data_IF_333868953811
#
_entry.id   IF_333868953811
#
_cell.length_a   1.000
_cell.length_b   1.000
_cell.length_c   1.000
_cell.angle_alpha   90.00
_cell.angle_beta   90.00
_cell.angle_gamma   90.00
#
_symmetry.space_group_name_H-M   'P 1'
#
loop_
_entity.id
_entity.type
_entity.pdbx_description
1 polymer ?
#
# COMPACT_ATOMS: atom_id res chain seq x y z
N UNK A 1 31.85 22.05 13.38
CA UNK A 1 30.59 22.57 12.41
C UNK A 1 30.40 20.76 12.24
N UNK A 2 28.90 20.58 12.97
CA UNK A 2 28.33 19.59 13.17
C UNK A 2 27.69 19.25 11.61
N UNK A 3 27.91 17.87 11.22
CA UNK A 3 27.49 16.88 10.03
C UNK A 3 26.39 16.45 10.39
N UNK A 4 25.07 16.41 10.12
CA UNK A 4 24.15 15.54 10.20
C UNK A 4 23.59 15.17 8.74
N UNK A 5 23.38 13.35 9.07
CA UNK A 5 22.57 12.92 7.57
C UNK A 5 21.10 12.45 7.66
N UNK A 6 20.72 12.88 6.94
CA UNK A 6 19.43 12.27 6.48
C UNK A 6 19.05 11.58 5.80
N UNK A 7 18.77 9.99 6.23
CA UNK A 7 18.72 8.76 4.68
C UNK A 7 17.29 8.70 4.65
N UNK A 8 17.03 8.83 3.66
CA UNK A 8 15.51 8.84 3.18
C UNK A 8 15.43 7.34 2.44
N UNK A 9 14.23 6.80 3.13
CA UNK A 9 13.79 5.58 2.33
C UNK A 9 12.05 5.74 1.95
N UNK A 10 11.03 5.21 1.96
CA UNK A 10 9.32 5.45 1.54
C UNK A 10 9.20 7.05 2.29
N UNK A 11 9.88 7.99 2.71
CA UNK A 11 9.54 9.36 3.09
C UNK A 11 10.10 10.35 2.35
N UNK A 12 9.59 10.12 0.72
CA UNK A 12 9.65 11.02 -0.52
C UNK A 12 8.89 12.28 -0.24
N UNK A 13 9.40 12.83 0.68
CA UNK A 13 9.19 14.16 1.06
C UNK A 13 9.55 15.37 1.64
N UNK A 14 9.73 16.58 1.35
CA UNK A 14 10.42 17.45 2.13
C UNK A 14 8.99 18.42 3.92
N UNK A 15 8.34 18.36 3.38
CA UNK A 15 6.91 18.96 4.60
C UNK A 15 6.95 17.58 5.05
N UNK A 16 6.48 18.00 6.49
CA UNK A 16 6.06 17.41 7.68
C UNK A 16 6.30 15.67 7.23
N UNK A 17 7.97 16.06 7.30
CA UNK A 17 8.75 14.85 7.38
C UNK A 17 9.35 14.90 8.94
N UNK A 18 9.84 13.93 9.97
CA UNK A 18 10.26 14.59 11.31
C UNK A 18 11.73 13.62 11.33
N UNK A 19 12.69 12.74 10.43
CA UNK A 19 13.61 12.78 10.15
C UNK A 19 14.37 14.45 9.57
N UNK A 20 13.96 14.39 8.42
CA UNK A 20 14.58 15.70 7.98
C UNK A 20 14.37 16.81 8.89
N UNK A 21 12.94 17.57 9.64
CA UNK A 21 13.13 18.54 10.24
C UNK A 21 13.84 18.08 11.50
N UNK A 22 14.10 17.31 12.36
CA UNK A 22 15.14 16.83 13.15
C UNK A 22 16.43 17.29 13.06
N UNK A 23 16.94 17.03 11.82
CA UNK A 23 18.74 16.59 11.05
C UNK A 23 18.81 18.48 10.80
N UNK A 24 17.37 19.09 10.42
CA UNK A 24 17.35 20.61 10.28
C UNK A 24 17.73 21.75 11.42
N UNK A 25 17.46 21.18 12.65
CA UNK A 25 16.91 21.78 13.52
C UNK A 25 17.96 23.04 14.64
N UNK A 26 19.43 22.31 14.42
CA UNK A 26 20.26 23.07 14.14
C UNK A 26 20.39 23.74 12.75
N UNK A 27 20.43 25.29 12.97
CA UNK A 27 20.84 26.31 11.70
C UNK A 27 22.11 26.17 11.24
N UNK A 28 23.24 26.05 12.61
CA UNK A 28 24.61 25.63 12.16
C UNK A 28 24.80 24.49 11.56
N UNK A 29 24.67 22.95 11.64
CA UNK A 29 24.76 22.08 11.53
C UNK A 29 24.73 21.81 9.47
N UNK A 30 25.48 21.31 9.08
CA UNK A 30 26.15 20.96 7.67
C UNK A 30 24.77 20.17 7.33
N UNK A 31 23.83 19.72 7.00
CA UNK A 31 22.72 19.26 6.45
C UNK A 31 23.07 18.40 5.23
N UNK A 32 23.36 16.77 5.21
CA UNK A 32 23.36 15.95 4.07
C UNK A 32 21.83 15.21 4.12
N UNK A 33 21.73 14.50 2.63
CA UNK A 33 20.77 13.54 2.64
C UNK A 33 21.42 12.25 1.83
N UNK A 34 20.71 11.49 1.84
CA UNK A 34 21.08 9.80 1.51
C UNK A 34 19.87 9.29 0.85
N UNK A 35 19.92 9.05 -0.23
CA UNK A 35 18.97 7.31 -0.95
C UNK A 35 19.81 6.49 -1.42
N UNK A 36 19.28 5.32 -0.98
CA UNK A 36 19.81 4.16 -1.08
C UNK A 36 18.97 2.97 -1.85
N UNK A 37 19.04 2.84 -3.52
CA UNK A 37 18.47 1.84 -4.18
C UNK A 37 18.84 0.56 -3.74
N UNK A 38 17.89 -0.43 -4.00
CA UNK A 38 18.16 -1.96 -3.43
C UNK A 38 17.48 -2.79 -4.17
N UNK A 39 17.92 -2.49 -5.12
CA UNK A 39 17.04 -3.51 -6.53
C UNK A 39 16.98 -5.21 -6.21
N UNK A 40 18.33 -5.96 -5.47
CA UNK A 40 18.28 -6.83 -5.60
C UNK A 40 17.16 -7.42 -4.34
N UNK A 41 17.02 -6.58 -3.39
CA UNK A 41 16.03 -6.84 -2.37
C UNK A 41 14.34 -6.38 -2.92
N UNK A 42 14.74 -5.59 -4.20
CA UNK A 42 13.03 -5.22 -4.18
C UNK A 42 12.50 -6.34 -4.81
N UNK A 43 13.66 -7.23 -6.13
CA UNK A 43 13.57 -8.57 -6.76
C UNK A 43 12.89 -9.48 -6.06
N UNK A 44 13.56 -9.68 -4.92
CA UNK A 44 13.28 -10.84 -3.66
C UNK A 44 11.82 -10.29 -3.36
N UNK A 45 11.31 -9.48 -3.10
CA UNK A 45 9.79 -8.96 -2.49
C UNK A 45 8.79 -8.35 -3.65
N UNK A 46 9.45 -8.90 -4.90
CA UNK A 46 8.72 -8.46 -6.30
C UNK A 46 7.94 -7.31 -6.44
N UNK A 47 8.97 -5.95 -5.68
CA UNK A 47 8.14 -4.46 -5.98
C UNK A 47 7.71 -4.77 -7.14
N UNK A 48 6.65 -3.84 -7.19
CA UNK A 48 6.11 -3.93 -9.28
C UNK A 48 7.28 -2.72 -10.02
N UNK A 49 7.61 -2.85 -10.95
CA UNK A 49 8.71 -2.03 -11.69
C UNK A 49 7.89 -0.47 -11.86
N UNK A 50 6.53 -0.42 -11.81
CA UNK A 50 5.62 0.96 -11.66
C UNK A 50 5.60 1.82 -10.65
N UNK A 51 5.79 1.13 -9.35
CA UNK A 51 6.25 1.61 -8.14
C UNK A 51 7.73 2.24 -8.02
N UNK A 52 8.93 1.30 -8.81
CA UNK A 52 10.18 1.58 -8.91
C UNK A 52 10.11 3.02 -9.18
N UNK A 53 9.67 3.07 -10.93
CA UNK A 53 9.40 4.16 -11.26
C UNK A 53 8.90 5.32 -10.75
N UNK A 54 7.78 4.98 -10.12
CA UNK A 54 7.26 6.29 -9.35
C UNK A 54 8.15 6.56 -8.25
N UNK A 55 8.76 6.00 -7.70
CA UNK A 55 10.11 5.91 -6.57
C UNK A 55 11.24 6.91 -7.43
N UNK A 56 11.57 7.12 -8.45
CA UNK A 56 12.65 7.32 -8.92
C UNK A 56 12.20 8.83 -9.32
N UNK A 57 11.13 9.30 -10.15
CA UNK A 57 10.89 10.48 -10.27
C UNK A 57 10.47 11.09 -9.30
N UNK A 58 9.51 10.45 -8.27
CA UNK A 58 9.53 11.69 -6.87
C UNK A 58 11.07 11.71 -6.15
N UNK A 59 11.88 10.76 -6.11
CA UNK A 59 13.32 10.96 -5.60
C UNK A 59 13.84 12.51 -6.62
N UNK A 60 13.42 12.04 -8.14
CA UNK A 60 13.96 13.39 -8.28
C UNK A 60 13.66 14.55 -7.89
N UNK A 61 12.26 14.91 -7.57
CA UNK A 61 11.32 15.96 -6.99
C UNK A 61 11.89 16.93 -5.79
N UNK A 62 11.95 15.75 -4.93
CA UNK A 62 12.50 15.84 -3.35
C UNK A 62 14.00 16.26 -3.78
N UNK A 63 14.77 15.38 -4.54
CA UNK A 63 16.08 16.08 -4.71
C UNK A 63 16.28 17.41 -5.03
N UNK A 64 15.63 18.23 -5.86
CA UNK A 64 15.28 19.37 -6.25
C UNK A 64 14.58 20.32 -5.26
N UNK A 65 13.98 19.84 -4.51
CA UNK A 65 13.44 20.73 -3.38
C UNK A 65 14.66 20.99 -2.16
N UNK A 66 15.09 19.54 -2.04
CA UNK A 66 16.55 19.50 -1.41
C UNK A 66 17.26 20.71 -1.35
N UNK A 67 17.89 20.29 -2.33
CA UNK A 67 18.81 21.77 -3.03
C UNK A 67 18.53 22.84 -3.10
N UNK A 68 17.15 23.89 -3.09
CA UNK A 68 16.33 24.81 -2.90
C UNK A 68 16.69 25.20 -1.48
N UNK A 69 16.76 24.03 -0.16
CA UNK A 69 17.04 24.56 1.03
C UNK A 69 18.75 24.41 1.44
N UNK A 70 19.46 24.00 0.59
CA UNK A 70 21.19 23.99 0.34
C UNK A 70 21.12 22.59 0.84
N UNK A 71 20.44 21.55 0.81
CA UNK A 71 20.66 20.41 1.09
C UNK A 71 20.77 19.31 0.09
N UNK A 72 22.11 19.16 0.04
CA UNK A 72 22.76 18.08 -1.31
C UNK A 72 21.98 16.83 -0.95
N UNK A 73 21.29 16.02 -1.68
CA UNK A 73 20.58 14.29 -1.59
C UNK A 73 21.78 13.54 -2.45
N UNK A 74 22.57 12.70 -2.21
CA UNK A 74 23.17 11.40 -2.61
C UNK A 74 22.52 10.71 -2.83
N UNK A 75 22.49 10.00 -4.09
CA UNK A 75 21.35 8.87 -4.11
C UNK A 75 22.60 7.41 -4.94
N UNK A 76 22.51 6.51 -4.18
CA UNK A 76 23.34 5.46 -4.46
C UNK A 76 22.31 4.62 -4.35
N UNK A 77 23.24 3.46 -5.32
CA UNK A 77 22.69 2.36 -6.42
C UNK A 77 23.42 1.08 -5.36
N UNK A 78 22.72 0.64 -4.26
CA UNK A 78 23.57 -0.36 -3.73
C UNK A 78 22.49 -2.26 -4.45
N UNK A 79 23.25 -2.99 -3.37
CA UNK A 79 22.40 -4.41 -4.27
C UNK A 79 21.15 -4.75 -3.31
N UNK A 80 21.45 -5.00 -1.93
CA UNK A 80 20.66 -5.57 -1.22
C UNK A 80 20.93 -4.40 -0.03
N UNK A 81 20.28 -4.78 1.39
CA UNK A 81 20.35 -4.15 2.78
C UNK A 81 21.71 -4.60 3.53
N UNK A 82 22.35 -5.52 3.04
CA UNK A 82 23.70 -5.84 3.65
C UNK A 82 24.55 -4.79 3.35
N UNK A 83 24.57 -4.80 1.87
CA UNK A 83 25.31 -3.41 1.21
C UNK A 83 25.32 -2.37 1.50
N UNK A 84 23.73 -1.89 1.64
CA UNK A 84 23.24 -0.76 2.31
C UNK A 84 23.87 -0.05 3.18
N UNK A 85 23.89 -1.10 4.24
CA UNK A 85 24.65 -0.74 5.82
C UNK A 85 26.01 -0.66 5.73
N UNK A 86 26.79 -1.19 5.06
CA UNK A 86 28.70 -1.13 4.68
C UNK A 86 28.81 0.25 3.93
N UNK A 87 27.63 0.52 3.16
CA UNK A 87 28.12 1.72 2.46
C UNK A 87 27.55 2.74 2.96
N UNK A 88 26.77 2.97 3.66
CA UNK A 88 26.11 3.73 4.51
C UNK A 88 27.35 4.32 5.67
N UNK A 89 27.98 2.89 6.53
CA UNK A 89 28.71 3.56 7.46
C UNK A 89 30.24 4.05 6.55
N UNK A 90 30.39 3.87 5.45
CA UNK A 90 31.64 4.58 5.30
C UNK A 90 31.42 5.63 4.58
N UNK A 91 30.31 5.96 3.88
CA UNK A 91 29.62 7.27 3.96
C UNK A 91 30.00 8.20 4.89
N UNK A 92 29.48 7.61 6.51
CA UNK A 92 28.90 8.21 7.48
C UNK A 92 30.94 9.31 7.75
N UNK A 93 31.61 7.85 7.83
CA UNK A 93 32.90 7.95 8.27
C UNK A 93 34.02 9.05 6.85
N UNK A 94 33.57 9.38 5.82
CA UNK A 94 34.28 9.78 4.89
C UNK A 94 33.67 11.17 5.13
N UNK A 95 32.02 11.31 5.14
CA UNK A 95 31.78 12.95 5.28
C UNK A 95 31.76 13.60 6.72
N UNK A 96 31.98 12.41 7.58
CA UNK A 96 32.50 13.05 9.34
C UNK A 96 30.88 13.29 9.93
N UNK A 97 30.05 12.49 9.77
CA UNK A 97 28.65 12.60 10.17
C UNK A 97 28.82 12.16 11.82
N UNK A 98 28.30 13.36 12.64
CA UNK A 98 27.79 13.04 13.48
C UNK A 98 27.05 12.31 14.28
N UNK A 99 25.70 12.75 13.44
CA UNK A 99 23.89 12.36 13.41
C UNK A 99 23.42 11.62 11.97
N UNK A 100 23.11 10.37 12.49
CA UNK A 100 22.53 10.06 11.43
C UNK A 100 20.73 10.21 11.61
N UNK A 101 19.62 10.57 11.07
CA UNK A 101 18.35 11.24 11.21
C UNK A 101 17.30 10.07 10.01
N UNK A 102 16.82 9.65 10.64
CA UNK A 102 15.66 8.46 9.44
C UNK A 102 14.32 8.05 10.36
N UNK A 103 13.23 8.22 9.27
CA UNK A 103 12.37 7.41 9.36
C UNK A 103 11.60 5.87 9.59
N UNK A 104 11.68 5.39 10.80
CA UNK A 104 11.41 3.86 10.94
C UNK A 104 10.50 3.43 10.30
N UNK A 105 10.76 2.47 9.52
CA UNK A 105 10.17 1.22 8.58
C UNK A 105 9.74 0.12 9.32
N UNK A 106 8.44 -1.05 9.03
CA UNK A 106 7.91 -1.59 10.11
C UNK A 106 8.02 -3.22 10.29
N UNK A 107 8.79 -3.38 8.84
CA UNK A 107 8.69 -4.69 8.18
C UNK A 107 9.65 -5.37 8.85
N UNK A 108 9.85 -6.95 8.96
CA UNK A 108 10.89 -7.64 9.46
C UNK A 108 12.50 -7.32 9.03
N UNK A 109 12.44 -7.06 7.88
CA UNK A 109 13.63 -7.24 7.29
C UNK A 109 14.52 -5.55 7.78
N UNK A 110 13.20 -4.35 7.63
CA UNK A 110 13.81 -3.01 7.21
C UNK A 110 14.27 -2.88 8.64
N UNK A 111 13.71 -3.46 9.54
CA UNK A 111 13.75 -3.17 11.42
C UNK A 111 15.00 -4.04 11.94
N UNK A 112 15.52 -5.09 10.95
CA UNK A 112 17.02 -6.07 11.39
C UNK A 112 17.80 -4.94 10.51
N UNK A 113 17.78 -4.47 9.32
CA UNK A 113 18.77 -3.49 8.96
C UNK A 113 18.84 -2.39 9.91
N UNK A 114 17.93 -1.63 10.11
CA UNK A 114 18.12 -0.72 10.98
C UNK A 114 18.75 -0.76 12.28
N UNK A 115 18.20 -2.16 13.24
CA UNK A 115 19.17 -2.15 14.32
C UNK A 115 20.51 -2.93 13.81
N UNK A 116 21.11 -3.42 12.74
CA UNK A 116 22.26 -3.89 12.24
C UNK A 116 23.52 -1.86 12.36
N UNK A 117 22.57 -1.49 11.32
CA UNK A 117 23.74 -0.09 10.79
C UNK A 117 23.73 0.63 12.35
N UNK A 118 22.77 0.42 13.36
CA UNK A 118 23.01 1.49 14.72
C UNK A 118 23.86 0.58 15.21
N UNK A 119 23.94 -0.76 15.53
CA UNK A 119 25.10 -1.63 16.11
C UNK A 119 26.44 -1.02 15.59
N UNK A 120 26.42 -1.15 14.42
CA UNK A 120 27.69 -1.04 13.45
C UNK A 120 28.22 0.62 13.91
N UNK A 121 27.43 1.83 13.60
CA UNK A 121 28.02 3.03 14.05
C UNK A 121 27.95 3.28 15.57
N UNK A 122 27.78 2.70 15.91
CA UNK A 122 27.97 2.89 17.69
C UNK A 122 28.72 3.48 18.24
N UNK A 123 28.87 4.45 19.53
CA UNK A 123 30.03 5.11 19.52
C UNK A 123 31.03 6.04 18.11
N UNK A 124 30.20 6.62 17.01
CA UNK A 124 31.31 6.79 16.09
C UNK A 124 29.71 8.15 15.91
N UNK A 125 28.43 7.62 15.56
CA UNK A 125 27.27 8.45 14.75
C UNK A 125 26.47 8.02 16.14
N UNK A 126 25.26 9.10 16.12
CA UNK A 126 24.70 9.07 16.82
C UNK A 126 23.54 8.76 15.97
N UNK A 127 22.28 7.93 16.35
CA UNK A 127 21.30 7.35 15.20
C UNK A 127 19.93 7.86 16.14
N UNK A 128 19.08 8.46 14.99
CA UNK A 128 17.85 9.21 15.82
C UNK A 128 16.45 8.60 14.55
N UNK A 129 16.09 7.74 15.04
CA UNK A 129 15.06 7.02 14.82
C UNK A 129 13.72 7.48 14.94
N UNK A 130 12.25 8.27 14.01
CA UNK A 130 11.23 8.67 13.91
C UNK A 130 10.11 7.35 14.28
N UNK A 131 8.86 7.71 14.28
CA UNK A 131 7.55 7.04 14.26
C UNK A 131 7.09 8.12 13.28
N UNK A 132 7.42 8.27 11.89
CA UNK A 132 6.03 8.98 10.62
C UNK A 132 5.54 8.76 9.92
N UNK A 133 5.74 7.68 9.70
CA UNK A 133 4.81 6.82 8.56
C UNK A 133 3.36 6.25 8.80
N UNK A 134 3.48 6.99 10.17
CA UNK A 134 1.99 7.12 11.11
C UNK A 134 1.31 7.79 11.89
N UNK A 135 0.19 7.74 11.89
CA UNK A 135 -0.53 8.72 12.79
C UNK A 135 -0.21 8.59 14.83
N UNK A 136 -0.04 7.02 14.83
CA UNK A 136 0.56 7.08 16.07
C UNK A 136 1.22 6.27 15.99
N UNK A 137 2.37 5.91 16.58
CA UNK A 137 3.61 4.85 16.79
C UNK A 137 2.97 3.49 17.43
N UNK A 138 3.35 2.45 16.53
CA UNK A 138 3.26 1.03 17.21
C UNK A 138 3.70 0.98 18.21
N UNK A 139 2.67 -0.07 19.10
CA UNK A 139 2.82 -0.44 20.45
C UNK A 139 2.07 0.91 21.54
N UNK A 140 1.74 1.65 20.74
CA UNK A 140 0.93 2.77 21.59
C UNK A 140 -0.68 2.96 21.78
N UNK A 141 -1.39 1.94 20.84
CA UNK A 141 -2.78 1.65 20.82
C UNK A 141 -2.81 0.37 21.50
N UNK A 142 -3.07 -0.35 22.75
CA UNK A 142 -3.09 -1.45 23.29
C UNK A 142 -4.47 -1.77 23.76
N UNK A 143 -4.84 -3.00 24.23
CA UNK A 143 -5.63 -3.64 25.35
C UNK A 143 -5.13 -3.05 26.81
N UNK A 144 -6.60 -2.95 28.10
CA UNK A 144 -5.91 -2.65 28.97
C UNK A 144 -5.25 -3.65 29.58
N UNK A 145 -4.77 -4.89 28.64
CA UNK A 145 -4.02 -6.29 29.43
C UNK A 145 -2.58 -5.53 28.75
N UNK A 146 -2.44 -4.94 28.17
CA UNK A 146 -1.34 -4.61 27.27
C UNK A 146 -1.04 -5.15 25.55
N UNK A 147 -1.99 -5.86 25.64
CA UNK A 147 -1.41 -6.22 24.14
C UNK A 147 -2.16 -5.82 23.38
N UNK A 148 -1.44 -6.08 21.85
CA UNK A 148 -2.33 -5.53 20.55
C UNK A 148 -3.50 -5.97 20.46
N UNK A 149 -4.59 -5.63 20.16
CA UNK A 149 -5.88 -5.47 19.27
C UNK A 149 -5.86 -6.50 18.13
N UNK A 150 -6.90 -7.68 18.43
CA UNK A 150 -6.58 -8.46 17.29
C UNK A 150 -8.11 -8.60 16.18
N UNK A 151 -9.24 -7.06 17.10
CA UNK A 151 -10.34 -6.61 15.76
C UNK A 151 -10.44 -5.41 15.33
N UNK A 152 -10.65 -4.97 14.76
CA UNK A 152 -10.41 -3.43 13.91
C UNK A 152 -11.07 -2.46 14.88
N UNK A 153 -12.81 -2.81 14.73
CA UNK A 153 -13.66 -1.61 15.59
C UNK A 153 -12.59 -1.29 17.22
N UNK A 154 -12.61 -2.33 17.90
CA UNK A 154 -12.29 -2.00 19.25
C UNK A 154 -11.09 -0.88 19.18
N UNK A 155 -10.04 -1.61 18.04
CA UNK A 155 -8.97 -1.06 18.10
C UNK A 155 -9.02 0.16 17.60
N UNK A 156 -9.58 0.77 16.49
CA UNK A 156 -10.26 2.03 15.80
C UNK A 156 -10.73 3.20 17.15
N UNK A 157 -11.51 2.29 17.76
CA UNK A 157 -12.37 3.25 19.31
C UNK A 157 -10.77 3.15 20.23
N UNK A 158 -10.40 2.69 20.38
CA UNK A 158 -9.25 2.99 21.05
C UNK A 158 -8.09 3.83 20.43
N UNK A 159 -7.83 4.10 19.19
CA UNK A 159 -7.22 4.69 17.86
C UNK A 159 -7.55 6.46 18.03
N UNK A 160 -8.83 6.07 17.92
CA UNK A 160 -9.49 7.91 18.03
C UNK A 160 -9.31 8.27 19.18
N UNK A 161 -9.88 7.66 19.82
CA UNK A 161 -9.22 8.27 21.70
C UNK A 161 -8.32 8.93 21.62
N UNK A 162 -6.70 7.76 21.48
CA UNK A 162 -5.48 7.97 21.44
C UNK A 162 -5.16 9.04 20.88
N UNK A 163 -5.77 9.40 19.50
CA UNK A 163 -5.64 10.38 18.74
C UNK A 163 -5.68 11.33 18.82
N UNK A 164 -7.07 11.74 19.46
CA UNK A 164 -7.46 13.14 20.08
C UNK A 164 -6.51 13.17 21.25
N UNK A 165 -5.94 12.61 22.46
CA UNK A 165 -4.35 13.08 23.24
C UNK A 165 -3.58 13.37 22.50
N UNK A 166 -3.31 13.14 21.25
CA UNK A 166 -1.71 13.20 20.93
C UNK A 166 -1.38 14.72 19.58
N UNK A 167 -0.45 14.94 19.62
CA UNK A 167 0.20 16.01 18.83
C UNK A 167 0.56 15.43 17.72
N UNK A 168 -0.72 15.46 16.51
CA UNK A 168 -0.19 14.85 14.98
C UNK A 168 -0.41 16.05 14.04
N UNK A 169 0.43 17.54 14.35
CA UNK A 169 0.60 18.35 13.83
C UNK A 169 0.94 18.00 12.67
N UNK A 170 1.39 18.76 11.56
CA UNK A 170 2.35 18.89 10.28
C UNK A 170 3.74 19.85 10.57
N UNK A 171 4.63 19.27 10.25
CA UNK A 171 5.95 20.21 10.29
C UNK A 171 5.96 21.05 9.39
N UNK A 172 6.76 22.01 9.39
CA UNK A 172 7.00 22.87 8.17
C UNK A 172 8.53 22.03 7.18
N UNK A 173 8.58 22.46 6.10
CA UNK A 173 9.95 21.98 5.26
C UNK A 173 10.89 22.97 6.11
N UNK A 174 11.93 22.53 6.02
CA UNK A 174 13.46 22.63 6.07
C UNK A 174 13.27 24.11 5.66
N UNK A 175 14.31 25.14 6.36
CA UNK A 175 14.31 26.62 5.94
C UNK A 175 15.30 26.75 5.07
N UNK A 176 15.85 27.59 4.27
CA UNK A 176 17.05 27.54 3.65
C UNK A 176 18.43 27.82 4.30
N UNK A 177 19.27 26.87 4.30
CA UNK A 177 20.60 27.03 4.86
C UNK A 177 21.41 27.92 4.57
N UNK A 178 22.34 28.38 5.46
CA UNK A 178 22.96 29.61 5.70
C UNK A 178 24.05 29.69 4.77
N UNK A 179 24.18 28.70 4.07
CA UNK A 179 24.87 28.52 2.55
C UNK A 179 23.93 29.13 1.30
N UNK A 180 22.59 28.71 1.82
CA UNK A 180 21.71 29.36 0.19
C UNK A 180 21.49 28.60 -0.34
N UNK A 181 20.66 28.25 -1.34
CA UNK A 181 19.99 27.06 -2.80
C UNK A 181 21.56 26.58 -3.27
N UNK A 182 21.62 25.49 -3.35
CA UNK A 182 22.29 24.91 -4.45
C UNK A 182 21.81 24.85 -5.97
N UNK A 183 23.03 24.41 -6.83
CA UNK A 183 22.98 24.45 -8.20
C UNK A 183 21.80 23.27 -8.66
N UNK A 184 20.77 23.57 -9.19
CA UNK A 184 20.26 22.42 -9.80
C UNK A 184 21.24 20.88 -10.08
N UNK A 185 20.48 20.01 -9.20
CA UNK A 185 21.54 18.76 -9.15
C UNK A 185 20.84 17.92 -10.61
N UNK A 186 22.21 17.39 -10.69
CA UNK A 186 21.90 15.95 -11.45
C UNK A 186 20.88 15.37 -11.17
N UNK A 187 20.07 15.02 -12.17
CA UNK A 187 19.25 13.89 -12.44
C UNK A 187 19.92 12.46 -11.58
N UNK A 188 19.07 11.71 -10.61
CA UNK A 188 19.45 10.35 -9.85
C UNK A 188 19.70 9.83 -11.56
N UNK A 189 20.27 8.79 -11.44
CA UNK A 189 21.06 7.79 -12.17
C UNK A 189 19.55 6.80 -11.81
N UNK A 190 19.60 6.07 -13.58
CA UNK A 190 18.12 5.25 -13.41
C UNK A 190 18.43 3.75 -12.30
N UNK A 191 17.18 3.58 -11.72
CA UNK A 191 17.57 2.00 -11.00
C UNK A 191 18.17 0.93 -12.18
N UNK A 192 18.69 0.19 -11.44
CA UNK A 192 19.21 -1.63 -12.06
C UNK A 192 17.56 -2.14 -11.79
N UNK A 193 16.71 -1.83 -12.69
CA UNK A 193 15.33 -2.25 -12.32
C UNK A 193 14.43 -2.33 -13.31
N UNK A 194 13.34 -3.24 -13.66
CA UNK A 194 13.03 -3.15 -15.11
C UNK A 194 12.36 -1.72 -15.15
N UNK A 195 12.50 -1.18 -16.83
CA UNK A 195 11.51 0.20 -16.51
C UNK A 195 9.86 0.07 -16.74
N UNK A 196 9.66 0.61 -16.45
CA UNK A 196 8.10 0.87 -16.39
C UNK A 196 7.44 2.27 -16.76
N UNK A 197 6.03 2.23 -17.61
CA UNK A 197 5.57 3.93 -17.37
C UNK A 197 4.16 3.84 -16.54
N UNK A 198 4.29 5.07 -15.44
CA UNK A 198 3.80 5.07 -14.16
C UNK A 198 2.41 5.49 -14.91
N UNK A 199 1.88 6.22 -16.25
CA UNK A 199 0.81 6.98 -17.11
C UNK A 199 0.99 8.32 -16.39
N UNK A 200 -0.05 9.16 -16.84
CA UNK A 200 -0.46 10.30 -16.43
C UNK A 200 -0.96 10.38 -15.15
N UNK A 201 -1.61 9.60 -14.66
CA UNK A 201 -2.55 9.35 -13.37
C UNK A 201 -1.73 9.78 -12.16
N UNK A 202 -0.83 9.43 -11.87
CA UNK A 202 0.25 9.28 -10.60
C UNK A 202 1.28 10.68 -11.01
N UNK A 203 1.05 12.03 -11.27
CA UNK A 203 2.64 12.42 -11.37
C UNK A 203 3.17 12.29 -10.20
N UNK A 204 4.49 12.58 -10.11
CA UNK A 204 5.34 12.41 -8.89
C UNK A 204 5.48 13.80 -7.94
N UNK A 205 6.34 13.00 -7.00
CA UNK A 205 6.27 14.13 -6.12
C UNK A 205 5.22 14.65 -5.11
N UNK A 206 5.41 15.42 -3.78
CA UNK A 206 4.90 15.51 -2.71
C UNK A 206 3.63 16.88 -3.08
N UNK A 207 4.46 17.25 -3.96
CA UNK A 207 3.30 18.69 -4.65
C UNK A 207 1.96 17.66 -5.63
N UNK A 208 2.19 17.61 -6.27
CA UNK A 208 1.40 16.52 -6.66
C UNK A 208 0.51 15.25 -6.17
N UNK A 209 0.84 15.17 -5.15
CA UNK A 209 0.29 14.43 -3.74
C UNK A 209 -0.35 15.49 -2.76
N UNK A 210 -0.26 16.61 -2.50
CA UNK A 210 -0.38 17.78 -1.99
C UNK A 210 -2.04 18.11 -2.50
N UNK A 211 -1.95 18.58 -3.89
CA UNK A 211 -3.28 18.88 -4.74
C UNK A 211 -4.01 17.91 -5.41
N UNK A 212 -3.85 16.38 -5.22
CA UNK A 212 -4.71 15.17 -5.11
C UNK A 212 -5.43 15.45 -3.61
N UNK A 213 -5.07 15.88 -2.48
CA UNK A 213 -5.23 15.48 -1.34
C UNK A 213 -6.21 16.43 -1.24
N UNK A 214 -6.10 17.67 -1.33
CA UNK A 214 -6.86 19.20 -1.37
C UNK A 214 -7.70 18.84 -2.22
N UNK A 215 -7.95 18.76 -3.26
CA UNK A 215 -9.18 18.23 -4.61
C UNK A 215 -10.13 17.01 -3.89
N UNK A 216 -9.31 16.25 -3.44
CA UNK A 216 -10.35 15.01 -2.92
C UNK A 216 -11.07 15.29 -1.21
N UNK A 217 -10.33 16.07 -0.95
CA UNK A 217 -10.98 16.60 0.56
C UNK A 217 -12.33 17.88 0.37
N UNK A 218 -11.67 18.21 -0.65
CA UNK A 218 -12.89 19.62 -0.99
C UNK A 218 -14.37 18.81 -2.03
N UNK A 219 -14.02 18.35 -2.94
CA UNK A 219 -14.73 18.24 -4.20
C UNK A 219 -15.47 16.68 -3.61
N UNK A 220 -15.17 15.46 -3.05
CA UNK A 220 -15.45 14.38 -3.28
C UNK A 220 -15.62 13.68 -1.40
N UNK A 221 -15.11 14.26 -0.73
CA UNK A 221 -14.78 13.32 0.72
C UNK A 221 -16.22 13.69 1.08
N UNK A 222 -17.15 14.57 0.61
CA UNK A 222 -18.72 14.33 1.51
C UNK A 222 -19.65 12.95 0.93
N UNK A 223 -19.33 12.68 0.04
CA UNK A 223 -20.12 12.05 -1.22
C UNK A 223 -19.22 10.20 -0.78
N UNK A 224 -18.08 10.38 -0.17
CA UNK A 224 -17.06 8.80 -0.38
C UNK A 224 -18.12 7.92 0.20
N UNK A 225 -18.44 8.05 1.30
CA UNK A 225 -19.85 6.59 1.88
C UNK A 225 -20.31 6.33 0.98
N UNK A 226 -20.38 6.82 0.10
CA UNK A 226 -21.65 6.68 -0.78
C UNK A 226 -20.75 6.20 -2.26
N UNK A 227 -20.00 6.58 -2.65
CA UNK A 227 -19.52 6.76 -3.57
C UNK A 227 -18.26 5.40 -3.86
N UNK A 228 -17.63 4.70 -2.89
CA UNK A 228 -16.30 4.26 -2.26
C UNK A 228 -16.06 3.05 -2.98
N UNK A 229 -17.53 2.54 -3.05
CA UNK A 229 -17.72 1.21 -3.57
C UNK A 229 -18.03 0.63 -4.84
N UNK A 230 -18.50 1.91 -6.07
CA UNK A 230 -18.91 1.91 -7.09
C UNK A 230 -17.32 1.99 -8.16
N UNK A 231 -16.82 1.26 -8.64
CA UNK A 231 -15.75 1.24 -9.13
C UNK A 231 -15.30 2.08 -10.78
N UNK A 232 -17.19 2.33 -11.25
CA UNK A 232 -17.32 3.06 -12.12
C UNK A 232 -17.02 4.40 -11.94
N UNK A 233 -17.49 5.08 -11.21
CA UNK A 233 -16.87 6.48 -10.37
C UNK A 233 -15.78 6.54 -9.63
N UNK A 234 -15.26 8.49 -10.23
CA UNK A 234 -13.97 8.80 -9.46
C UNK A 234 -14.35 9.04 -8.27
N UNK A 235 -15.00 8.06 -7.03
CA UNK A 235 -15.33 8.37 -6.28
C UNK A 235 -14.42 8.03 -4.91
N UNK A 236 -12.76 7.73 -5.12
CA UNK A 236 -12.08 7.28 -4.27
C UNK A 236 -10.98 8.55 -4.18
N UNK A 237 -9.96 8.25 -3.22
CA UNK A 237 -8.92 9.59 -3.10
C UNK A 237 -7.96 9.38 -4.47
N UNK A 238 -7.77 7.81 -4.27
CA UNK A 238 -6.81 7.74 -5.26
C UNK A 238 -5.44 8.07 -4.58
N UNK A 239 -4.66 7.72 -3.59
CA UNK A 239 -4.10 8.48 -2.55
C UNK A 239 -2.58 7.49 -1.99
N UNK A 240 -3.27 6.48 -2.36
CA UNK A 240 -2.47 5.12 -1.74
C UNK A 240 -0.95 4.50 -2.50
N UNK A 241 -0.58 4.95 -3.50
CA UNK A 241 0.24 5.14 -4.31
C UNK A 241 1.59 6.23 -3.36
N UNK A 242 0.74 7.33 -3.07
CA UNK A 242 2.20 8.87 -2.31
C UNK A 242 2.42 8.34 -1.19
N UNK A 243 1.07 7.56 -0.27
CA UNK A 243 1.41 7.33 0.76
C UNK A 243 2.10 5.45 1.09
N UNK A 244 2.13 5.16 0.04
CA UNK A 244 3.29 3.83 -0.08
C UNK A 244 4.42 4.17 -0.04
N UNK A 245 5.08 5.28 -0.60
CA UNK A 245 6.46 5.54 -0.99
C UNK A 245 6.66 6.97 -0.20
N UNK A 246 5.55 6.99 0.47
CA UNK A 246 5.99 8.42 1.44
C UNK A 246 5.91 9.88 1.49
N UNK A 247 5.23 10.39 0.18
CA UNK A 247 5.22 11.13 -1.13
C UNK A 247 3.92 11.91 0.00
N UNK A 248 3.62 12.01 0.36
CA UNK A 248 2.23 11.93 1.29
C UNK A 248 2.24 11.55 2.89
N UNK A 249 2.09 12.30 3.68
CA UNK A 249 2.29 11.95 5.53
C UNK A 249 0.31 11.17 5.89
N UNK A 250 0.55 10.57 6.85
CA UNK A 250 -0.73 10.37 7.03
C UNK A 250 -1.56 11.83 8.03
N UNK A 251 -0.52 12.22 8.55
CA UNK A 251 -0.57 13.20 8.93
C UNK A 251 -1.01 14.35 8.42
N UNK A 252 -0.32 14.80 7.41
CA UNK A 252 -1.13 15.53 6.04
C UNK A 252 -2.26 14.97 5.97
N UNK A 253 -2.49 13.89 5.74
CA UNK A 253 -3.98 13.75 5.43
C UNK A 253 -5.09 13.94 6.92
N UNK A 254 -4.94 13.32 8.00
CA UNK A 254 -6.20 13.77 9.15
C UNK A 254 -5.94 15.24 8.83
N UNK A 255 -4.67 16.03 9.11
CA UNK A 255 -4.76 17.60 8.98
C UNK A 255 -5.56 18.31 8.36
N UNK A 256 -5.48 17.93 6.94
CA UNK A 256 -6.47 18.46 5.80
C UNK A 256 -7.65 18.12 6.04
N UNK A 257 -7.71 16.40 6.25
CA UNK A 257 -9.74 16.51 6.56
C UNK A 257 -10.29 16.94 7.45
N UNK A 258 -9.69 17.34 8.38
CA UNK A 258 -9.99 17.65 9.76
C UNK A 258 -10.33 19.29 9.42
N UNK A 259 -9.55 19.55 8.52
CA UNK A 259 -9.87 21.50 8.11
C UNK A 259 -10.31 21.93 7.76
N UNK A 260 -11.07 20.96 6.36
CA UNK A 260 -12.54 21.04 5.61
C UNK A 260 -13.83 20.01 6.34
N UNK A 261 -13.27 19.46 7.59
CA UNK A 261 -14.72 18.82 8.15
C UNK A 261 -14.00 18.85 9.87
N UNK A 262 -14.54 20.32 10.04
CA UNK A 262 -14.30 19.90 11.39
C UNK A 262 -14.86 19.48 12.44
N UNK A 263 -15.66 18.78 12.27
CA UNK A 263 -16.89 17.41 13.34
C UNK A 263 -16.18 16.34 12.70
N UNK A 264 -14.77 15.86 12.27
CA UNK A 264 -14.69 14.57 11.52
C UNK A 264 -14.81 13.39 12.25
N UNK A 265 -14.50 13.69 14.22
CA UNK A 265 -14.51 12.84 14.82
C UNK A 265 -16.15 12.64 15.59
N UNK A 266 -16.81 13.98 15.21
CA UNK A 266 -18.41 13.57 15.52
C UNK A 266 -18.92 12.76 15.41
N UNK A 267 -19.20 12.84 13.63
CA UNK A 267 -20.20 12.64 12.81
C UNK A 267 -19.36 11.55 12.59
N UNK A 268 -19.80 10.52 13.21
CA UNK A 268 -19.27 8.74 12.69
C UNK A 268 -20.16 8.55 11.26
N UNK A 269 -21.06 9.32 10.56
CA UNK A 269 -21.62 8.58 9.11
C UNK A 269 -21.41 9.73 8.13
N UNK A 270 -20.20 10.46 8.03
CA UNK A 270 -20.00 11.11 7.28
C UNK A 270 -18.88 10.20 6.45
N UNK A 271 -19.08 10.86 4.85
CA UNK A 271 -18.12 10.95 4.14
C UNK A 271 -16.09 10.74 4.40
N UNK A 272 -16.33 11.76 5.02
CA UNK A 272 -14.82 12.23 5.89
C UNK A 272 -14.50 10.72 6.99
N UNK A 273 -15.54 10.81 7.67
CA UNK A 273 -15.24 9.95 9.21
C UNK A 273 -14.82 8.59 8.34
N UNK A 274 -15.65 8.09 7.29
CA UNK A 274 -15.30 6.37 6.34
C UNK A 274 -13.94 6.72 5.79
N UNK A 275 -13.77 7.52 5.15
CA UNK A 275 -12.31 7.52 5.09
C UNK A 275 -11.27 7.97 6.16
N UNK A 276 -11.20 8.43 6.84
CA UNK A 276 -10.73 8.31 7.79
C UNK A 276 -10.35 6.86 8.62
N UNK A 277 -11.93 6.66 8.30
CA UNK A 277 -11.44 4.46 8.36
C UNK A 277 -10.72 3.47 7.75
N UNK A 278 -10.38 4.39 6.75
CA UNK A 278 -9.73 4.03 5.54
C UNK A 278 -7.75 4.16 5.78
N UNK A 279 -7.94 5.36 6.30
CA UNK A 279 -6.02 5.47 7.24
C UNK A 279 -6.03 4.70 8.17
N UNK A 280 -6.64 4.83 9.08
CA UNK A 280 -7.08 3.73 10.93
C UNK A 280 -6.81 2.38 9.99
N UNK A 281 -7.55 1.24 9.13
CA UNK A 281 -7.59 0.32 8.53
C UNK A 281 -5.96 0.19 8.10
N UNK A 282 -5.09 1.56 7.53
CA UNK A 282 -3.81 1.16 7.19
C UNK A 282 -2.93 1.36 8.46
N UNK A 283 -3.48 1.95 9.71
CA UNK A 283 -2.60 2.04 10.30
C UNK A 283 -3.00 0.33 11.31
N UNK A 284 -3.86 0.03 11.06
CA UNK A 284 -3.87 -1.42 11.85
C UNK A 284 -3.01 -2.44 11.55
N UNK A 285 -3.24 -2.83 9.82
CA UNK A 285 -2.60 -3.45 9.77
C UNK A 285 -1.20 -3.04 9.98
N UNK A 286 -0.23 -2.12 10.38
CA UNK A 286 1.34 -1.98 10.81
C UNK A 286 1.53 -2.19 11.69
N UNK A 287 0.55 -2.10 12.99
CA UNK A 287 0.60 -1.79 14.27
C UNK A 287 0.63 -3.79 14.16
N UNK A 288 -0.03 -4.47 13.66
CA UNK A 288 0.05 -5.69 13.80
C UNK A 288 1.14 -6.12 13.32
N UNK A 289 1.85 -5.83 12.43
CA UNK A 289 2.96 -6.46 11.43
C UNK A 289 4.00 -6.67 12.56
N UNK A 290 4.05 -5.55 13.40
CA UNK A 290 5.13 -5.10 13.89
C UNK A 290 4.83 -6.12 15.68
N UNK A 291 3.42 -6.22 16.08
CA UNK A 291 3.75 -7.28 17.39
C UNK A 291 3.41 -8.44 16.87
N UNK A 292 3.11 -8.60 15.16
CA UNK A 292 3.40 -10.34 14.83
C UNK A 292 4.35 -10.30 13.68
N UNK A 293 5.48 -10.20 13.87
CA UNK A 293 6.28 -10.25 13.03
C UNK A 293 6.20 -11.41 11.84
N UNK A 294 5.62 -12.38 12.63
CA UNK A 294 5.52 -13.63 11.47
C UNK A 294 4.66 -13.36 10.30
N UNK A 295 3.65 -12.31 10.45
CA UNK A 295 3.15 -11.83 9.03
C UNK A 295 4.62 -11.05 7.99
N UNK A 296 5.25 -10.66 8.18
CA UNK A 296 6.07 -10.64 7.88
C UNK A 296 6.84 -11.86 6.68
N UNK A 297 6.72 -12.87 7.14
CA UNK A 297 7.08 -14.03 6.38
C UNK A 297 6.13 -14.79 5.72
N UNK A 298 4.59 -14.07 5.64
CA UNK A 298 3.75 -14.62 4.70
C UNK A 298 3.15 -15.63 5.73
N UNK A 299 3.31 -15.63 6.53
CA UNK A 299 2.50 -16.67 7.77
C UNK A 299 0.80 -16.53 7.95
N UNK A 300 0.42 -17.18 7.70
CA UNK A 300 -1.07 -17.20 8.53
C UNK A 300 -1.17 -16.61 9.78
N UNK A 301 -2.06 -15.56 9.98
CA UNK A 301 -2.34 -15.42 11.34
C UNK A 301 -3.29 -16.57 12.29
N UNK A 302 -3.91 -17.06 11.66
CA UNK A 302 -4.80 -17.92 12.02
C UNK A 302 -4.09 -19.40 11.67
N UNK A 303 -3.56 -19.98 12.44
CA UNK A 303 -2.63 -21.26 12.37
C UNK A 303 -2.80 -21.75 12.06
N UNK A 304 -3.99 -22.65 12.31
CA UNK A 304 -4.76 -23.90 11.17
C UNK A 304 -5.13 -23.68 10.06
N UNK A 305 -5.15 -22.81 9.65
CA UNK A 305 -5.26 -22.42 7.79
C UNK A 305 -3.91 -22.76 7.39
N UNK A 306 -2.97 -23.00 8.12
CA UNK A 306 -1.64 -23.34 6.92
C UNK A 306 -1.42 -24.17 6.31
N UNK A 307 -3.14 -25.36 7.20
CA UNK A 307 -3.07 -26.36 7.12
C UNK A 307 -4.62 -26.81 5.38
N UNK A 308 -4.68 -25.76 4.93
CA UNK A 308 -5.77 -25.50 4.09
C UNK A 308 -4.98 -26.77 2.71
N UNK A 309 -5.77 -27.39 2.22
CA UNK A 309 -5.24 -28.09 0.85
C UNK A 309 -5.63 -26.95 -0.34
N UNK A 310 -4.73 -26.00 -0.84
CA UNK A 310 -4.80 -25.38 -1.51
C UNK A 310 -4.73 -26.05 -3.27
N UNK A 311 -5.54 -25.33 -4.42
CA UNK A 311 -4.61 -26.05 -5.24
C UNK A 311 -3.88 -25.25 -6.06
N UNK A 312 -3.19 -26.92 -7.15
CA UNK A 312 -1.87 -25.55 -7.69
C UNK A 312 -2.28 -25.89 -9.03
N UNK A 313 -3.49 -25.65 -9.68
CA UNK A 313 -4.03 -25.57 -11.11
C UNK A 313 -2.70 -24.14 -11.67
N UNK A 314 -2.09 -24.19 -12.02
CA UNK A 314 -1.31 -22.93 -13.11
C UNK A 314 -1.89 -22.29 -13.66
N UNK A 315 -3.07 -23.29 -14.67
CA UNK A 315 -3.67 -22.68 -15.78
C UNK A 315 -5.28 -21.72 -15.53
N UNK A 316 -5.48 -22.09 -14.25
CA UNK A 316 -6.41 -20.94 -13.14
C UNK A 316 -5.93 -20.28 -12.22
N UNK A 317 -4.72 -20.19 -12.32
CA UNK A 317 -3.94 -19.28 -11.64
C UNK A 317 -3.55 -17.87 -12.78
N UNK A 318 -3.48 -18.65 -13.80
CA UNK A 318 -2.29 -17.44 -14.83
C UNK A 318 -3.98 -17.31 -15.48
N UNK A 319 -5.10 -17.50 -15.63
CA UNK A 319 -6.46 -17.01 -15.91
C UNK A 319 -6.67 -15.82 -15.21
N UNK A 320 -6.58 -16.28 -14.08
CA UNK A 320 -6.98 -14.78 -13.14
C UNK A 320 -6.07 -14.15 -13.33
N UNK A 321 -4.68 -14.01 -13.33
CA UNK A 321 -3.54 -13.01 -13.69
C UNK A 321 -4.19 -12.14 -14.98
N UNK A 322 -4.55 -12.88 -15.86
CA UNK A 322 -5.08 -12.63 -17.28
C UNK A 322 -6.00 -11.50 -17.26
N UNK A 323 -6.90 -12.16 -16.45
CA UNK A 323 -8.33 -11.50 -16.23
C UNK A 323 -9.13 -12.19 -17.42
N UNK A 324 -8.79 -13.53 -17.56
CA UNK A 324 -9.26 -14.67 -18.75
C UNK A 324 -10.53 -15.03 -17.40
N UNK A 325 -10.66 -15.12 -16.71
CA UNK A 325 -11.74 -16.03 -16.17
C UNK A 325 -13.07 -16.28 -16.30
N UNK A 326 -13.73 -15.80 -17.66
CA UNK A 326 -15.12 -16.16 -17.60
C UNK A 326 -16.22 -14.85 -16.39
N UNK A 327 -15.49 -14.56 -15.27
CA UNK A 327 -16.48 -13.53 -14.48
C UNK A 327 -16.07 -12.17 -14.50
N UNK A 328 -17.25 -11.31 -15.59
CA UNK A 328 -16.83 -10.29 -16.03
C UNK A 328 -15.99 -9.03 -15.09
N UNK A 329 -16.56 -8.99 -13.57
CA UNK A 329 -15.98 -8.13 -12.68
C UNK A 329 -14.89 -8.65 -12.35
N UNK A 330 -14.06 -9.53 -12.36
CA UNK A 330 -12.78 -10.33 -12.46
C UNK A 330 -11.87 -9.93 -12.92
N UNK A 331 -12.85 -10.43 -13.89
CA UNK A 331 -11.53 -9.97 -15.55
C UNK A 331 -11.36 -8.54 -15.30
N UNK A 332 -12.37 -7.84 -15.55
CA UNK A 332 -12.13 -6.41 -15.56
C UNK A 332 -11.40 -5.45 -14.62
N UNK A 333 -11.39 -6.31 -12.91
CA UNK A 333 -10.62 -5.82 -12.07
C UNK A 333 -8.91 -6.07 -12.14
N UNK A 334 -8.20 -7.33 -12.96
CA UNK A 334 -7.60 -8.35 -13.32
C UNK A 334 -6.92 -6.71 -14.29
N UNK A 335 -7.68 -6.59 -15.35
CA UNK A 335 -7.24 -6.10 -16.17
C UNK A 335 -6.84 -4.47 -16.05
N UNK A 336 -7.75 -3.87 -15.14
CA UNK A 336 -7.55 -2.20 -14.44
C UNK A 336 -6.37 -2.74 -13.75
N UNK A 337 -5.81 -3.60 -13.02
CA UNK A 337 -4.34 -3.64 -12.47
C UNK A 337 -3.33 -3.80 -13.34
N UNK A 338 -3.43 -4.42 -13.94
CA UNK A 338 -2.23 -4.96 -15.27
C UNK A 338 -2.04 -3.90 -16.11
N UNK A 339 -3.09 -3.27 -16.23
CA UNK A 339 -2.92 -2.07 -17.14
C UNK A 339 -1.93 -0.44 -17.01
N UNK A 340 -2.74 -0.45 -15.47
CA UNK A 340 -2.63 0.68 -14.63
C UNK A 340 -1.64 0.40 -13.66
N UNK A 341 -1.35 -1.10 -12.80
CA UNK A 341 -0.76 -0.81 -11.53
C UNK A 341 -1.74 -0.27 -10.02
N UNK A 342 -2.64 0.27 -11.05
CA UNK A 342 -3.93 0.08 -9.63
C UNK A 342 -5.08 -0.83 -9.84
N UNK A 343 -5.73 -1.00 -8.29
CA UNK A 343 -7.32 -1.45 -8.68
C UNK A 343 -8.11 -1.03 -7.69
N UNK A 344 -9.30 -0.54 -7.91
CA UNK A 344 -10.19 -0.35 -7.05
C UNK A 344 -10.62 -1.01 -6.10
N UNK A 345 -10.65 -0.30 -4.52
CA UNK A 345 -10.44 -1.49 -3.42
C UNK A 345 -11.66 -2.61 -3.23
N UNK A 346 -13.09 -2.64 -3.47
CA UNK A 346 -13.89 -3.02 -3.50
C UNK A 346 -13.52 -4.41 -4.33
N UNK A 347 -13.31 -3.70 -5.78
CA UNK A 347 -12.03 -5.10 -6.52
C UNK A 347 -11.14 -5.98 -6.32
N UNK A 348 -10.26 -5.75 -5.20
CA UNK A 348 -9.07 -6.11 -4.45
C UNK A 348 -9.95 -7.39 -3.81
N UNK A 349 -11.27 -6.73 -3.14
CA UNK A 349 -11.80 -7.82 -1.94
C UNK A 349 -12.31 -8.90 -3.13
N UNK A 350 -12.80 -8.68 -4.34
CA UNK A 350 -14.07 -9.59 -5.30
C UNK A 350 -12.73 -10.49 -5.91
N UNK A 351 -11.82 -10.31 -6.21
CA UNK A 351 -10.74 -10.36 -7.09
C UNK A 351 -9.84 -11.98 -6.16
N UNK A 352 -9.67 -11.17 -5.14
CA UNK A 352 -8.62 -11.95 -3.90
C UNK A 352 -9.74 -13.24 -3.22
N UNK A 353 -10.84 -12.74 -3.46
CA UNK A 353 -11.78 -13.93 -2.57
C UNK A 353 -12.20 -14.66 -3.76
N UNK A 354 -12.15 -14.27 -5.30
CA UNK A 354 -12.25 -15.00 -6.42
C UNK A 354 -10.61 -16.25 -6.48
N UNK A 355 -10.10 -16.03 -6.42
CA UNK A 355 -9.03 -16.33 -6.54
C UNK A 355 -8.61 -17.47 -5.12
N UNK A 356 -9.31 -17.08 -4.02
CA UNK A 356 -8.70 -17.83 -2.82
C UNK A 356 -10.21 -18.85 -2.41
N UNK A 357 -11.42 -18.61 -2.83
CA UNK A 357 -12.43 -19.03 -2.46
C UNK A 357 -12.99 -19.87 -3.87
N UNK A 358 -13.44 -19.28 -4.93
CA UNK A 358 -13.80 -19.84 -6.13
C UNK A 358 -12.70 -21.22 -6.68
N UNK A 359 -11.11 -20.36 -6.80
CA UNK A 359 -10.04 -21.10 -7.52
C UNK A 359 -9.93 -22.15 -6.13
N UNK A 360 -9.77 -21.68 -5.48
CA UNK A 360 -9.38 -22.50 -4.01
C UNK A 360 -7.74 -22.72 -4.06
N UNK A 361 -6.91 -21.47 -4.25
CA UNK A 361 -5.59 -21.13 -4.66
C UNK A 361 -4.94 -20.40 -3.70
N UNK A 362 -4.11 -20.91 -3.11
CA UNK A 362 -3.21 -20.28 -2.25
C UNK A 362 -3.15 -18.70 -2.09
N UNK A 363 -3.71 -17.74 -1.05
CA UNK A 363 -3.51 -16.48 -1.02
C UNK A 363 -2.01 -15.87 -1.55
N UNK A 364 -0.79 -16.81 -0.75
CA UNK A 364 0.12 -16.00 -1.11
C UNK A 364 0.44 -15.71 -2.55
N UNK A 365 -0.10 -16.42 -3.50
CA UNK A 365 0.39 -17.03 -4.86
C UNK A 365 -0.25 -15.42 -5.47
N UNK A 366 -1.29 -15.09 -4.93
CA UNK A 366 -2.23 -13.71 -5.43
C UNK A 366 -1.84 -12.26 -4.66
N UNK A 367 -1.01 -12.44 -3.25
CA UNK A 367 -0.18 -11.51 -2.93
C UNK A 367 0.89 -10.85 -3.30
N UNK A 368 1.53 -12.19 -4.30
CA UNK A 368 2.97 -11.98 -4.82
C UNK A 368 2.46 -11.36 -5.94
N UNK A 369 1.31 -11.86 -6.56
CA UNK A 369 1.21 -11.38 -7.69
C UNK A 369 0.60 -9.40 -7.96
N UNK A 370 0.01 -9.23 -6.51
CA UNK A 370 -0.79 -7.77 -6.28
C UNK A 370 0.70 -6.74 -6.47
N UNK A 371 1.84 -8.02 -5.26
CA UNK A 371 2.82 -6.79 -5.02
C UNK A 371 3.61 -6.43 -6.14
N UNK A 372 3.36 -7.35 -7.41
CA UNK A 372 4.49 -7.46 -8.33
C UNK A 372 3.79 -6.12 -9.52
N UNK A 373 2.43 -5.85 -9.42
CA UNK A 373 1.93 -5.22 -10.22
C UNK A 373 1.31 -3.60 -9.87
N UNK A 374 1.67 -3.50 -8.34
CA UNK A 374 0.82 -2.38 -7.29
C UNK A 374 1.76 -1.43 -7.62
N UNK A 375 1.51 -0.15 -8.06
CA UNK A 375 1.74 1.13 -7.61
C UNK A 375 1.77 1.44 -6.14
N UNK A 376 0.96 1.00 -5.43
CA UNK A 376 0.55 0.96 -4.04
C UNK A 376 1.45 0.11 -2.87
N UNK A 377 2.73 -0.94 -3.83
CA UNK A 377 2.86 -1.93 -3.28
C UNK A 377 3.19 -1.62 -1.74
N UNK A 378 2.11 -2.51 -0.55
CA UNK A 378 2.70 -2.03 0.90
C UNK A 378 2.95 -3.74 1.68
N UNK A 379 3.62 -3.98 2.07
CA UNK A 379 3.35 -5.08 2.41
C UNK A 379 2.56 -5.52 3.82
N UNK A 380 2.33 -4.15 4.77
CA UNK A 380 1.33 -4.46 6.02
C UNK A 380 -0.42 -4.68 5.07
N UNK A 381 -0.77 -3.13 4.22
CA UNK A 381 -1.71 -3.32 3.68
C UNK A 381 -1.94 -4.75 2.46
N UNK A 382 -1.19 -5.08 2.11
CA UNK A 382 -1.07 -6.01 0.99
C UNK A 382 -1.50 -7.50 1.83
N UNK A 383 -0.71 -7.55 2.91
CA UNK A 383 -0.83 -9.04 3.59
C UNK A 383 -1.92 -8.95 4.06
N UNK A 384 -2.71 -8.09 5.12
CA UNK A 384 -3.57 -8.07 5.70
C UNK A 384 -5.00 -7.94 4.61
N UNK A 385 -4.84 -7.26 3.99
CA UNK A 385 -6.20 -7.68 3.00
C UNK A 385 -6.17 -8.65 2.25
N UNK A 386 -4.91 -9.51 1.82
CA UNK A 386 -5.30 -10.99 1.31
C UNK A 386 -5.63 -11.76 2.32
N UNK A 387 -4.79 -12.01 3.98
CA UNK A 387 -5.25 -12.88 4.23
C UNK A 387 -6.70 -12.37 4.93
N UNK A 388 -7.43 -11.06 4.95
CA UNK A 388 -9.06 -10.76 5.39
C UNK A 388 -9.82 -11.45 4.66
N UNK A 389 -9.40 -11.58 3.24
CA UNK A 389 -9.85 -12.46 2.07
C UNK A 389 -9.94 -13.88 2.28
N UNK A 390 -8.40 -14.20 2.41
CA UNK A 390 -8.27 -16.15 2.34
C UNK A 390 -9.01 -16.22 3.80
N UNK A 391 -9.65 -15.57 5.06
CA UNK A 391 -9.99 -16.13 5.99
C UNK A 391 -8.62 -16.25 6.66
N UNK A 392 -7.58 -15.93 6.43
CA UNK A 392 -6.62 -16.61 7.27
C UNK A 392 -5.90 -15.96 8.30
N UNK A 393 -6.20 -14.18 8.69
CA UNK A 393 -6.02 -13.45 9.37
C UNK A 393 -6.74 -13.02 10.70
N UNK A 394 -6.75 -11.61 10.95
CA UNK A 394 -6.97 -11.49 12.22
C UNK A 394 -8.23 -10.25 11.80
N UNK A 395 -9.23 -10.64 12.37
CA UNK A 395 -10.48 -9.59 12.03
C UNK A 395 -11.28 -10.12 10.66
N UNK A 396 -10.81 -11.17 10.29
CA UNK A 396 -10.48 -11.53 7.98
C UNK A 396 -12.48 -12.41 8.16
N UNK A 397 -12.71 -11.75 7.26
CA UNK A 397 -14.04 -12.46 6.73
C UNK A 397 -14.36 -13.99 7.21
N UNK A 398 -15.04 -14.13 7.79
CA UNK A 398 -15.46 -15.83 7.98
C UNK A 398 -15.18 -16.73 7.34
N UNK A 399 -14.46 -18.03 6.96
CA UNK A 399 -14.23 -19.27 5.96
C UNK A 399 -15.74 -19.23 4.91
N UNK A 400 -16.57 -19.68 5.67
CA UNK A 400 -17.94 -19.85 5.08
C UNK A 400 -18.66 -18.68 4.57
N UNK A 401 -17.82 -17.07 4.37
CA UNK A 401 -18.91 -16.27 4.06
C UNK A 401 -17.92 -16.17 2.68
N UNK A 402 -18.63 -16.83 1.29
CA UNK A 402 -17.88 -16.79 0.09
C UNK A 402 -18.47 -15.99 -0.69
N UNK A 403 -18.13 -14.80 -1.46
CA UNK A 403 -18.58 -13.72 -2.29
C UNK A 403 -19.03 -14.51 -3.81
N UNK A 404 -19.76 -14.35 -4.34
CA UNK A 404 -20.68 -14.89 -5.64
C UNK A 404 -20.30 -13.89 -6.32
N UNK A 405 -19.23 -13.82 -7.72
CA UNK A 405 -18.41 -12.21 -8.11
C UNK A 405 -19.13 -12.26 -9.14
N UNK A 406 -20.83 -12.77 -9.66
CA UNK A 406 -21.34 -12.08 -10.72
C UNK A 406 -22.53 -11.47 -9.80
N UNK A 407 -22.81 -11.77 -8.43
CA UNK A 407 -23.88 -10.94 -7.66
C UNK A 407 -22.94 -9.50 -7.17
N UNK A 408 -21.36 -9.74 -6.91
CA UNK A 408 -20.87 -8.53 -6.75
C UNK A 408 -21.19 -7.63 -7.58
N UNK A 409 -21.24 -8.11 -8.96
CA UNK A 409 -20.75 -7.11 -10.16
C UNK A 409 -22.07 -6.82 -10.07
N UNK A 410 -23.00 -7.36 -10.04
CA UNK A 410 -24.47 -6.82 -10.23
C UNK A 410 -24.74 -5.41 -9.06
N UNK A 411 -23.67 -5.95 -8.27
CA UNK A 411 -24.35 -4.79 -6.62
C UNK A 411 -23.50 -3.93 -6.90
N UNK A 412 -22.17 -3.84 -7.54
CA UNK A 412 -21.10 -3.03 -7.17
C UNK A 412 -20.74 -2.02 -9.11
N UNK A 413 -21.16 -2.72 -9.81
CA UNK A 413 -21.30 -2.14 -11.27
C UNK A 413 -22.52 -2.56 -11.95
N UNK A 414 -24.01 -2.36 -11.66
CA UNK A 414 -25.20 -2.85 -11.93
C UNK A 414 -25.52 -2.47 -13.53
N UNK A 415 -24.75 -1.90 -14.50
CA UNK A 415 -25.37 -1.05 -15.97
C UNK A 415 -23.78 -1.70 -16.36
N UNK A 416 -22.63 -2.51 -16.07
CA UNK A 416 -21.65 -2.68 -16.61
C UNK A 416 -20.87 -1.67 -16.98
N UNK A 417 -20.96 -0.41 -16.51
CA UNK A 417 -19.78 0.72 -16.88
C UNK A 417 -18.92 0.21 -16.83
N UNK A 418 -18.10 0.09 -15.59
CA UNK A 418 -16.40 -0.26 -15.33
C UNK A 418 -16.66 -1.72 -16.32
N UNK A 419 -17.37 -2.93 -16.44
CA UNK A 419 -17.00 -3.83 -17.10
C UNK A 419 -16.48 -3.53 -18.53
N UNK A 420 -17.58 -2.98 -18.73
CA UNK A 420 -16.98 -2.34 -20.53
C UNK A 420 -15.62 -1.53 -20.81
N UNK A 421 -15.45 -0.86 -19.72
CA UNK A 421 -14.47 0.16 -20.26
C UNK A 421 -13.05 -1.20 -20.02
N UNK A 422 -12.63 -2.03 -19.26
CA UNK A 422 -12.03 -3.08 -19.14
C UNK A 422 -12.19 -4.25 -20.09
N UNK A 423 -13.33 -4.51 -20.49
CA UNK A 423 -14.01 -5.63 -21.52
C UNK A 423 -14.09 -5.05 -22.33
N UNK A 424 -13.88 -4.62 -23.56
CA UNK A 424 -14.38 -4.17 -24.84
C UNK A 424 -15.06 -5.23 -25.76
N UNK A 425 -14.51 -6.31 -25.74
CA UNK A 425 -15.47 -7.46 -26.19
C UNK A 425 -16.69 -7.50 -25.98
N UNK A 426 -17.36 -6.94 -24.54
CA UNK A 426 -18.64 -7.21 -24.25
C UNK A 426 -19.46 -5.46 -24.10
N UNK A 427 -18.94 -4.86 -25.09
CA UNK A 427 -19.39 -3.40 -25.52
C UNK A 427 -20.80 -3.71 -25.89
N UNK A 428 -21.48 -4.62 -26.60
CA UNK A 428 -22.88 -4.87 -27.25
C UNK A 428 -23.84 -5.68 -26.53
N UNK A 429 -23.28 -6.16 -25.09
CA UNK A 429 -24.14 -6.61 -23.97
C UNK A 429 -24.36 -5.64 -23.10
N UNK A 430 -26.02 -5.81 -23.58
CA UNK A 430 -26.86 -5.26 -22.87
C UNK A 430 -26.98 -5.17 -21.14
N UNK A 431 -27.27 -3.64 -20.28
CA UNK A 431 -26.59 -3.76 -18.85
C UNK A 431 -27.56 -4.95 -18.11
N UNK A 432 -28.34 -5.48 -18.37
CA UNK A 432 -29.63 -6.37 -17.46
C UNK A 432 -28.33 -7.84 -17.80
N UNK A 433 -27.71 -8.05 -18.87
CA UNK A 433 -26.89 -9.20 -19.19
C UNK A 433 -25.43 -9.29 -19.52
N UNK A 434 -25.08 -7.66 -19.06
CA UNK A 434 -23.80 -7.77 -18.67
C UNK A 434 -22.63 -8.87 -17.71
N UNK A 435 -23.66 -9.54 -16.54
CA UNK A 435 -23.12 -10.27 -15.60
C UNK A 435 -23.61 -11.54 -16.25
N UNK A 436 -24.07 -12.01 -17.15
CA UNK A 436 -23.97 -13.11 -17.80
C UNK A 436 -24.10 -13.50 -19.21
N UNK A 437 -22.79 -13.07 -19.62
CA UNK A 437 -22.72 -12.51 -21.75
C UNK A 437 -23.00 -13.65 -21.88
N UNK A 438 -22.43 -14.58 -21.64
CA UNK A 438 -22.79 -16.59 -22.52
C UNK A 438 -23.69 -16.54 -22.41
N UNK A 439 -25.04 -16.42 -21.41
CA UNK A 439 -26.40 -17.01 -21.69
C UNK A 439 -26.89 -15.63 -22.88
N UNK A 440 -26.76 -14.76 -22.58
CA UNK A 440 -27.29 -13.63 -23.38
C UNK A 440 -26.58 -13.90 -25.34
N UNK A 441 -25.22 -14.79 -25.38
CA UNK A 441 -25.01 -14.60 -26.18
C UNK A 441 -25.56 -16.21 -27.36
N UNK A 442 -25.37 -16.75 -26.03
CA UNK A 442 -26.60 -18.39 -26.79
C UNK A 442 -27.88 -17.74 -27.02
N UNK A 443 -28.83 -16.97 -26.29
CA UNK A 443 -29.98 -16.39 -26.63
C UNK A 443 -30.14 -15.69 -27.79
N UNK A 444 -29.10 -14.58 -28.34
CA UNK A 444 -28.75 -14.44 -29.57
C UNK A 444 -28.13 -15.02 -30.77
N UNK A 445 -27.97 -16.35 -30.25
CA UNK A 445 -27.20 -17.25 -31.60
C UNK A 445 -25.65 -16.20 -31.97
N UNK A 446 -25.35 -15.52 -31.14
CA UNK A 446 -24.13 -15.08 -30.96
C UNK A 446 -22.58 -15.13 -30.76
N UNK A 447 -21.15 -15.68 -31.36
CA UNK A 447 -20.13 -15.90 -30.29
C UNK A 447 -19.62 -14.86 -29.70
N UNK A 448 -19.07 -14.75 -28.40
CA UNK A 448 -18.59 -13.93 -27.95
C UNK A 448 -17.48 -14.24 -28.11
N UNK A 449 -15.96 -13.32 -28.17
CA UNK A 449 -14.69 -13.13 -28.06
C UNK A 449 -14.18 -12.88 -26.90
N UNK A 450 -14.79 -14.06 -25.57
CA UNK A 450 -14.71 -14.05 -24.19
C UNK A 450 -14.86 -15.01 -24.11
N UNK A 451 -13.57 -15.29 -23.13
CA UNK A 451 -13.72 -16.91 -21.98
C UNK A 451 -14.69 -17.35 -21.50
N UNK A 452 -15.27 -18.54 -21.33
CA UNK A 452 -15.94 -19.36 -20.99
C UNK A 452 -16.20 -19.40 -19.52
N UNK A 453 -16.92 -19.22 -18.22
CA UNK A 453 -16.33 -19.20 -17.01
C UNK A 453 -15.13 -20.64 -16.81
N UNK A 454 -14.27 -20.09 -16.25
CA UNK A 454 -13.34 -21.37 -15.95
C UNK A 454 -13.48 -22.59 -14.38
N UNK A 455 -14.50 -22.00 -13.89
CA UNK A 455 -15.43 -22.54 -12.50
C UNK A 455 -16.88 -22.59 -12.21
N UNK A 456 -17.64 -23.18 -12.10
CA UNK A 456 -18.92 -23.44 -11.39
C UNK A 456 -18.82 -22.81 -10.25
N UNK A 457 -19.22 -21.64 -9.71
CA UNK A 457 -19.21 -20.85 -8.80
C UNK A 457 -19.99 -21.53 -7.29
N UNK A 458 -21.42 -22.62 -7.60
CA UNK A 458 -21.63 -23.44 -6.41
C UNK A 458 -20.81 -24.73 -6.49
N UNK A 459 -20.58 -25.30 -7.34
CA UNK A 459 -19.34 -26.38 -6.81
C UNK A 459 -18.12 -25.73 -5.85
N UNK A 460 -17.32 -24.85 -6.73
CA UNK A 460 -16.59 -24.05 -6.05
C UNK A 460 -16.50 -23.94 -4.34
N UNK A 461 -17.84 -23.26 -3.98
CA UNK A 461 -17.87 -23.01 -2.63
C UNK A 461 -18.24 -24.34 -1.74
N UNK A 462 -19.10 -25.27 -2.37
CA UNK A 462 -18.74 -26.29 -1.50
C UNK A 462 -17.02 -27.56 -1.48
N UNK A 463 -16.36 -27.24 -2.59
CA UNK A 463 -15.22 -27.71 -2.51
C UNK A 463 -14.29 -26.73 -1.20
N UNK A 464 -14.21 -25.43 -1.22
CA UNK A 464 -13.74 -24.67 -0.24
C UNK A 464 -14.52 -24.80 0.86
N UNK A 465 -15.53 -24.96 1.22
CA UNK A 465 -15.91 -25.45 2.68
C UNK A 465 -15.68 -26.45 3.32
N UNK A 466 -14.91 -27.44 1.93
CA UNK A 466 -15.03 -28.63 2.81
C UNK A 466 -12.79 -29.31 3.18
N UNK A 467 -12.54 -28.49 2.04
CA UNK A 467 -11.17 -27.93 2.99
C UNK A 467 -10.73 -27.25 3.78
N UNK A 468 -11.54 -25.81 3.91
CA UNK A 468 -11.79 -25.09 5.00
C UNK A 468 -12.02 -26.28 6.51
N UNK A 469 -12.77 -26.59 6.56
CA UNK A 469 -13.50 -27.60 7.58
C UNK A 469 -12.47 -28.85 7.48
N UNK A 470 -11.79 -29.22 6.75
CA UNK A 470 -11.20 -30.48 6.75
C UNK A 470 -9.60 -29.78 7.37
N UNK A 471 -9.11 -29.00 7.25
CA UNK A 471 -7.93 -27.87 7.68
C UNK A 471 -8.28 -27.75 9.17
N UNK A 472 -9.29 -27.38 9.66
CA UNK A 472 -9.91 -26.95 10.72
C UNK A 472 -9.86 -28.37 11.94
N UNK A 473 -9.92 -29.40 11.38
CA UNK A 473 -10.62 -30.60 12.21
C UNK A 473 -8.54 -31.00 11.92
N UNK A 474 -8.27 -31.03 11.47
CA UNK A 474 -6.79 -31.75 11.63
C UNK A 474 -6.37 -32.53 10.16
N UNK A 475 -7.78 -32.99 9.59
CA UNK A 475 -7.93 -33.96 8.63
C UNK A 475 -6.96 -32.72 7.12
N UNK A 476 -5.91 -33.27 7.31
CA UNK A 476 -4.83 -33.13 5.62
C UNK A 476 -4.73 -33.84 5.11
#
# INVERSE_FOLDING_TARGET
MTTHLVWLRNDLRITDNKALHAACSDPKARVLAVFIATPQQWRQHEMAPRQAALIHASLRAVQQALAQKGIALHCHAGTDFAASIDWLAEYCRREQVDALFYNRQYELNERRRDARLEQQLNGRVTCHGFDDSLLLPPGSVLTGGGEMYKVYTPFRNAFIQRLTESDVSCLPAPKIRADGALPAPEAPAAFDYPAADIGDDYPAGEEAALQRLRAFCREQVQDYLRQRDLPAIAGTSSLSPYLAIGALSPRQCFNRLRAECPQLLEDRESGAFAWLNELIWREFYRHLLVAYPELCRHRPFIAWTDKVCWSADAAKLQAWQRGETGYPIVDAAMRQLNATGWMHNRLRMISASFLVKDLLIDWRAGERYFMSQLLDGDLAANNGGWQWAASTGTDAAPYFRIFNPTTQGERFDPQGTFIRKWLPELADVPDNDIHYPHRWAEKQRRTLNYPLPIVDHKQARVETLAAFEAAKRGES
#
